data_IF_360527069636
#
_entry.id   IF_360527069636
#
_cell.length_a   1.000
_cell.length_b   1.000
_cell.length_c   1.000
_cell.angle_alpha   90.00
_cell.angle_beta   90.00
_cell.angle_gamma   90.00
#
_symmetry.space_group_name_H-M   'P 1'
#
loop_
_entity.id
_entity.type
_entity.pdbx_description
1 polymer ?
#
# COMPACT_ATOMS: atom_id res chain seq x y z
N UNK A 1 -7.90 23.73 -8.66
CA UNK A 1 -6.54 25.06 -8.29
C UNK A 1 -6.61 25.05 -7.17
N UNK A 2 -5.33 24.13 -6.27
CA UNK A 2 -4.67 25.40 -5.41
C UNK A 2 -2.95 24.44 -5.63
N UNK A 3 -2.39 25.14 -6.27
CA UNK A 3 -1.25 24.48 -6.11
C UNK A 3 -0.75 24.95 -5.02
N UNK A 4 0.25 23.53 -4.06
CA UNK A 4 0.97 23.79 -3.04
C UNK A 4 2.35 24.13 -3.19
N UNK A 5 2.26 25.39 -4.04
CA UNK A 5 3.80 25.74 -3.84
C UNK A 5 4.28 25.61 -2.55
N UNK A 6 5.57 25.13 -2.18
CA UNK A 6 6.44 24.99 -1.44
C UNK A 6 6.22 26.52 -1.00
N UNK A 7 5.99 26.55 -0.21
CA UNK A 7 5.33 27.95 0.71
C UNK A 7 6.91 28.70 1.11
N UNK A 8 7.58 29.25 -0.61
CA UNK A 8 8.70 30.61 -0.08
C UNK A 8 7.70 31.24 0.94
N UNK A 9 8.12 31.34 2.21
CA UNK A 9 7.41 32.16 3.00
C UNK A 9 6.49 33.69 3.13
N UNK A 10 5.21 33.09 3.34
CA UNK A 10 4.62 33.97 4.18
C UNK A 10 5.03 33.67 5.75
N UNK A 11 4.98 34.83 6.45
CA UNK A 11 4.73 34.63 7.72
C UNK A 11 3.58 33.72 8.81
N UNK A 12 3.98 32.50 8.50
CA UNK A 12 2.86 31.45 9.16
C UNK A 12 2.32 31.51 10.62
N UNK A 13 1.21 31.91 10.58
CA UNK A 13 0.79 31.90 12.30
C UNK A 13 0.97 30.70 13.30
N UNK A 14 1.49 31.65 14.34
CA UNK A 14 2.59 30.36 15.12
C UNK A 14 1.27 30.04 15.88
N UNK A 15 -0.09 30.19 15.98
CA UNK A 15 -0.61 29.49 16.73
C UNK A 15 -1.76 28.46 15.96
N UNK A 16 -1.38 28.48 14.76
CA UNK A 16 -1.68 27.27 13.48
C UNK A 16 -0.70 26.84 13.16
N UNK A 17 0.56 26.60 13.61
CA UNK A 17 1.28 25.54 13.53
C UNK A 17 1.32 24.86 14.97
N UNK A 18 0.88 25.21 15.98
CA UNK A 18 0.07 24.20 17.14
C UNK A 18 -0.35 23.12 17.07
N UNK A 19 -0.92 23.50 16.04
CA UNK A 19 -2.21 22.29 15.41
C UNK A 19 -1.07 21.12 14.67
N UNK A 20 -0.22 21.49 14.38
CA UNK A 20 0.69 20.55 13.69
C UNK A 20 1.21 19.69 14.44
N UNK A 21 1.39 20.06 16.05
CA UNK A 21 1.79 18.83 17.36
C UNK A 21 0.83 18.43 17.84
N UNK A 22 1.18 16.46 17.39
CA UNK A 22 -0.05 15.92 17.77
C UNK A 22 0.22 15.78 19.11
N UNK A 23 1.26 15.57 20.04
CA UNK A 23 1.17 15.53 21.54
C UNK A 23 0.78 16.60 22.34
N UNK A 24 -0.20 16.28 22.66
CA UNK A 24 -1.12 17.54 24.03
C UNK A 24 -0.07 17.93 25.06
N UNK A 25 0.88 17.24 25.22
CA UNK A 25 1.62 17.58 26.12
C UNK A 25 2.82 18.47 25.60
N UNK A 26 3.40 18.09 24.69
CA UNK A 26 4.26 18.90 23.75
C UNK A 26 3.69 20.28 23.13
N UNK A 27 2.25 20.34 22.56
CA UNK A 27 1.70 21.34 22.43
C UNK A 27 1.28 22.37 23.42
N UNK A 28 1.15 21.76 24.71
CA UNK A 28 1.15 23.28 25.63
C UNK A 28 2.22 23.70 26.24
N UNK A 29 3.53 22.70 25.68
CA UNK A 29 4.75 23.59 26.04
C UNK A 29 4.78 24.53 25.33
N UNK A 30 4.97 23.93 23.78
CA UNK A 30 5.04 25.14 22.48
C UNK A 30 4.22 26.10 22.55
N UNK A 31 2.96 25.69 23.38
CA UNK A 31 2.01 27.16 23.34
C UNK A 31 2.69 28.50 24.84
N UNK A 32 3.16 27.64 25.58
CA UNK A 32 3.76 28.65 26.60
C UNK A 32 5.06 29.51 26.21
N UNK A 33 5.42 29.34 24.73
CA UNK A 33 6.93 29.93 24.06
C UNK A 33 5.57 30.86 23.41
N UNK A 34 4.70 30.52 23.19
CA UNK A 34 3.84 31.43 21.78
C UNK A 34 3.09 32.78 22.78
N UNK A 35 2.79 32.24 23.62
CA UNK A 35 1.93 33.15 25.06
C UNK A 35 3.20 33.69 25.41
N UNK A 36 4.41 33.69 25.73
CA UNK A 36 5.69 34.46 25.95
C UNK A 36 6.06 35.29 24.85
N UNK A 37 5.99 35.14 23.90
CA UNK A 37 6.76 35.57 22.57
C UNK A 37 5.36 36.73 22.29
N UNK A 38 4.30 36.50 22.24
CA UNK A 38 3.25 37.57 22.20
C UNK A 38 2.71 38.20 22.78
N UNK A 39 3.34 38.40 24.28
CA UNK A 39 3.79 39.60 25.60
C UNK A 39 4.97 40.14 25.36
N UNK A 40 5.91 39.97 24.25
CA UNK A 40 6.97 40.31 24.15
C UNK A 40 8.09 39.90 24.84
N UNK A 41 8.43 38.82 25.38
CA UNK A 41 9.00 38.14 26.54
C UNK A 41 9.82 37.45 25.62
N UNK A 42 10.51 37.63 24.77
CA UNK A 42 11.21 37.24 23.58
C UNK A 42 12.43 36.05 24.50
N UNK A 43 13.00 36.74 25.70
CA UNK A 43 13.96 35.96 26.68
C UNK A 43 13.75 34.27 26.69
N UNK A 44 12.53 34.55 27.19
CA UNK A 44 10.99 33.71 28.26
C UNK A 44 10.73 32.47 26.88
N UNK A 45 10.63 33.03 25.99
CA UNK A 45 9.81 32.47 24.37
C UNK A 45 11.02 31.38 24.20
N UNK A 46 12.02 31.95 23.84
CA UNK A 46 12.99 31.16 23.51
C UNK A 46 13.43 29.58 24.75
N UNK A 47 13.00 30.01 25.99
CA UNK A 47 13.34 28.85 26.80
C UNK A 47 12.29 28.52 26.91
N UNK A 48 11.17 29.04 27.01
CA UNK A 48 9.98 27.58 26.77
C UNK A 48 9.97 26.96 25.27
N UNK A 49 10.24 27.13 24.28
CA UNK A 49 10.19 26.08 23.31
C UNK A 49 11.05 25.30 23.09
N UNK A 50 12.43 25.23 24.02
CA UNK A 50 13.27 24.73 23.84
C UNK A 50 12.85 23.77 25.02
N UNK A 51 12.36 23.52 26.19
CA UNK A 51 11.91 23.02 27.13
C UNK A 51 10.58 22.61 26.33
N UNK A 52 10.06 22.28 25.47
CA UNK A 52 9.05 21.43 24.28
C UNK A 52 9.89 20.90 23.50
N UNK A 53 10.80 21.39 23.32
CA UNK A 53 12.35 20.37 22.47
C UNK A 53 12.99 19.60 23.11
N UNK A 54 13.35 19.52 24.30
CA UNK A 54 14.10 18.99 25.58
C UNK A 54 13.26 17.47 25.51
N UNK A 55 11.75 17.59 25.82
CA UNK A 55 10.46 16.96 26.57
C UNK A 55 10.44 16.02 24.88
N UNK A 56 9.97 17.14 23.70
CA UNK A 56 9.64 15.82 22.97
C UNK A 56 11.01 15.09 22.59
N UNK A 57 12.30 14.96 22.12
CA UNK A 57 13.17 14.49 22.09
C UNK A 57 13.23 13.08 22.85
N UNK A 58 12.87 13.42 24.94
CA UNK A 58 12.93 12.27 25.73
C UNK A 58 11.56 11.42 25.21
N UNK A 59 10.41 11.82 24.77
CA UNK A 59 9.59 11.26 24.46
C UNK A 59 9.51 10.24 22.86
N UNK A 60 9.99 11.11 22.29
CA UNK A 60 10.43 9.90 21.03
C UNK A 60 11.34 9.38 21.43
N UNK A 61 12.58 9.45 22.34
CA UNK A 61 13.51 8.36 22.48
C UNK A 61 12.68 7.29 22.88
N UNK A 62 11.57 7.47 23.89
CA UNK A 62 11.13 6.54 24.67
C UNK A 62 10.09 5.70 23.49
N UNK A 63 9.62 6.08 22.50
CA UNK A 63 8.60 5.70 21.78
C UNK A 63 9.17 4.58 21.11
N UNK A 64 10.73 5.16 20.77
CA UNK A 64 11.93 4.77 19.61
C UNK A 64 12.31 2.98 20.02
N UNK A 65 12.43 3.73 21.47
CA UNK A 65 13.30 2.26 22.47
C UNK A 65 12.20 1.33 22.79
N UNK A 66 10.91 1.82 22.57
CA UNK A 66 9.97 0.45 23.68
C UNK A 66 9.35 0.02 21.71
N UNK A 67 9.14 0.84 21.00
CA UNK A 67 8.76 1.03 19.66
C UNK A 67 9.14 -0.42 18.71
N UNK A 68 10.67 0.24 18.82
CA UNK A 68 11.56 -0.14 17.62
C UNK A 68 12.42 -0.84 18.25
N UNK A 69 13.11 -1.36 19.63
CA UNK A 69 13.80 -1.49 20.61
C UNK A 69 15.10 -1.47 19.94
N UNK A 70 15.50 0.25 19.54
CA UNK A 70 16.85 0.88 19.07
C UNK A 70 17.37 0.56 20.73
N UNK A 71 18.90 0.25 20.13
CA UNK A 71 19.66 0.17 21.29
C UNK A 71 20.26 1.43 22.15
N UNK A 72 20.46 2.23 20.62
CA UNK A 72 20.90 3.69 21.06
C UNK A 72 19.64 4.72 21.97
N UNK A 73 18.94 4.76 21.50
CA UNK A 73 17.29 5.17 22.19
C UNK A 73 17.43 4.74 23.42
N UNK A 74 17.49 3.20 23.62
CA UNK A 74 17.36 2.45 25.31
C UNK A 74 18.79 3.06 26.13
N UNK A 75 20.25 2.91 25.55
CA UNK A 75 21.04 4.13 26.33
C UNK A 75 20.95 5.36 26.58
N UNK A 76 20.16 6.11 25.65
CA UNK A 76 19.58 7.58 26.10
C UNK A 76 18.71 7.48 27.35
N UNK A 77 17.54 6.79 27.29
CA UNK A 77 16.59 6.95 28.38
C UNK A 77 17.39 6.46 29.39
N UNK A 78 17.94 5.37 29.58
CA UNK A 78 18.72 4.91 30.55
C UNK A 78 19.96 6.13 31.42
N UNK A 79 20.35 6.47 30.72
CA UNK A 79 21.40 7.69 31.24
C UNK A 79 20.31 9.06 31.68
N UNK A 80 19.39 9.47 31.01
CA UNK A 80 18.24 10.18 30.93
C UNK A 80 17.54 9.71 32.84
N UNK A 81 17.01 8.16 32.76
CA UNK A 81 16.28 7.79 34.08
C UNK A 81 17.51 7.82 35.34
N UNK A 82 18.88 7.31 34.76
CA UNK A 82 20.12 7.56 36.14
C UNK A 82 20.03 9.27 36.64
N UNK A 83 19.94 10.45 35.44
CA UNK A 83 19.97 11.49 36.28
C UNK A 83 18.87 12.14 36.84
N UNK A 84 17.56 11.51 36.58
CA UNK A 84 16.32 11.79 37.08
C UNK A 84 16.46 11.38 38.57
N UNK A 85 16.97 10.28 38.67
CA UNK A 85 17.10 9.28 40.02
C UNK A 85 18.39 9.44 40.69
N UNK A 86 18.96 10.83 40.52
CA UNK A 86 20.41 10.94 41.49
C UNK A 86 21.02 12.04 40.83
N UNK A 87 19.70 13.24 41.53
CA UNK A 87 19.23 14.77 41.14
C UNK A 87 20.34 15.80 41.37
N UNK A 88 21.68 15.88 40.56
CA UNK A 88 22.69 16.58 40.78
C UNK A 88 22.73 17.59 39.76
N UNK A 89 22.49 19.11 39.51
CA UNK A 89 22.31 20.24 39.29
C UNK A 89 23.28 19.57 38.10
N UNK A 90 24.50 19.44 37.95
CA UNK A 90 25.08 19.11 37.09
C UNK A 90 25.20 18.58 35.91
N UNK A 91 24.66 17.22 36.63
CA UNK A 91 24.03 16.03 35.41
C UNK A 91 22.96 16.28 34.63
N UNK A 92 21.59 17.37 35.12
CA UNK A 92 20.47 17.73 34.24
C UNK A 92 20.86 18.52 33.81
N UNK A 93 21.91 19.42 33.78
CA UNK A 93 22.02 20.66 33.12
C UNK A 93 23.45 19.72 31.71
N UNK A 94 23.88 18.63 31.95
CA UNK A 94 24.87 18.14 30.70
C UNK A 94 23.67 17.13 29.88
N UNK A 95 22.69 16.57 30.88
CA UNK A 95 21.89 15.98 29.77
C UNK A 95 21.00 16.82 28.78
N UNK A 96 20.58 18.05 28.97
CA UNK A 96 19.77 18.93 28.37
C UNK A 96 20.85 18.78 27.34
N UNK A 97 22.13 19.29 27.43
CA UNK A 97 23.00 19.38 26.27
C UNK A 97 23.12 18.26 25.15
N UNK A 98 23.33 17.42 25.88
CA UNK A 98 23.65 15.88 25.38
C UNK A 98 22.36 15.19 24.47
N UNK A 99 21.36 15.16 24.79
CA UNK A 99 20.36 14.68 24.13
C UNK A 99 19.87 15.15 22.59
N UNK A 100 19.92 16.80 22.50
CA UNK A 100 20.29 16.95 20.97
C UNK A 100 21.79 16.53 20.32
N UNK A 101 22.92 16.10 20.43
CA UNK A 101 23.67 14.98 20.00
C UNK A 101 23.30 13.70 19.83
N UNK A 102 22.60 13.41 21.37
CA UNK A 102 22.44 11.75 20.93
C UNK A 102 21.21 11.64 20.23
N UNK A 103 20.35 12.82 19.65
CA UNK A 103 19.57 12.74 18.60
C UNK A 103 19.92 12.44 16.98
N UNK A 104 21.50 12.99 17.16
CA UNK A 104 21.84 13.51 15.67
C UNK A 104 22.69 12.56 15.55
N UNK A 105 23.45 11.58 16.64
CA UNK A 105 24.90 11.17 16.62
C UNK A 105 24.36 9.76 16.96
N UNK A 106 23.88 9.59 17.57
CA UNK A 106 23.18 7.85 18.13
C UNK A 106 22.01 7.40 17.39
N UNK A 107 21.03 8.09 17.62
CA UNK A 107 19.96 7.67 17.53
C UNK A 107 19.25 8.10 15.89
N UNK A 108 20.22 8.51 15.40
CA UNK A 108 20.40 9.08 13.41
C UNK A 108 18.58 9.55 13.66
N UNK A 109 18.08 10.13 14.25
CA UNK A 109 16.46 10.61 13.61
C UNK A 109 16.26 12.25 13.57
N UNK A 110 17.57 12.77 13.42
CA UNK A 110 18.01 14.25 13.11
C UNK A 110 18.95 14.40 12.03
N UNK A 111 19.18 14.87 11.04
CA UNK A 111 19.89 15.02 9.89
C UNK A 111 20.67 16.66 10.39
N UNK A 112 21.97 16.51 9.78
CA UNK A 112 22.66 17.51 10.12
C UNK A 112 22.05 19.21 10.11
N UNK A 113 21.83 19.16 9.10
CA UNK A 113 21.37 20.41 8.95
C UNK A 113 19.95 20.79 10.06
N UNK A 114 19.22 19.64 10.43
CA UNK A 114 18.02 19.77 11.59
C UNK A 114 18.91 20.32 12.70
N UNK A 115 19.91 18.92 12.85
CA UNK A 115 20.62 19.39 14.59
C UNK A 115 21.38 20.76 14.37
N UNK A 116 22.37 21.50 13.21
CA UNK A 116 22.33 22.87 13.17
C UNK A 116 21.00 23.48 13.33
N UNK A 117 20.27 23.56 13.10
CA UNK A 117 18.92 24.31 13.39
C UNK A 117 18.66 24.36 14.68
N UNK A 118 18.40 23.17 15.10
CA UNK A 118 17.82 22.94 16.77
C UNK A 118 19.23 23.22 17.77
N UNK A 119 20.42 23.68 17.08
CA UNK A 119 21.65 24.39 17.95
C UNK A 119 21.80 25.20 18.08
N UNK A 120 21.42 25.89 16.98
CA UNK A 120 20.82 27.51 17.51
C UNK A 120 20.27 27.77 18.62
N UNK A 121 18.99 26.80 18.84
CA UNK A 121 18.20 27.41 19.70
C UNK A 121 18.24 27.19 21.07
N UNK A 122 19.40 25.71 21.18
CA UNK A 122 20.15 26.03 22.66
C UNK A 122 21.38 26.53 23.26
N UNK A 123 21.56 26.90 22.16
CA UNK A 123 22.74 28.39 22.23
C UNK A 123 22.41 29.37 22.92
N UNK A 124 21.31 29.77 21.71
CA UNK A 124 20.02 31.56 22.52
C UNK A 124 19.49 30.85 23.64
N UNK A 125 19.06 29.82 24.03
CA UNK A 125 18.35 29.39 24.59
C UNK A 125 19.32 29.88 26.31
N UNK A 126 20.47 29.33 26.22
CA UNK A 126 21.73 29.65 26.91
C UNK A 126 22.00 30.36 27.32
N UNK A 127 21.95 31.93 26.50
CA UNK A 127 22.20 33.09 26.58
C UNK A 127 21.19 34.05 27.03
N UNK A 128 19.53 33.13 26.65
CA UNK A 128 18.57 33.79 27.47
C UNK A 128 18.49 33.57 29.09
N UNK A 129 18.88 32.20 29.58
CA UNK A 129 18.80 31.54 30.92
C UNK A 129 19.65 32.31 31.46
N UNK A 130 21.20 32.25 30.99
CA UNK A 130 22.05 33.15 31.79
C UNK A 130 22.36 34.58 31.56
N UNK A 131 22.97 35.01 33.37
CA UNK A 131 22.98 36.24 32.93
C UNK A 131 24.24 36.83 32.29
N UNK A 132 24.79 36.42 31.49
CA UNK A 132 26.13 37.03 30.59
C UNK A 132 25.88 38.24 30.18
N UNK A 133 26.42 39.34 30.98
CA UNK A 133 26.51 40.50 30.79
C UNK A 133 27.17 40.46 29.28
N UNK A 134 26.74 41.94 27.97
CA UNK A 134 27.85 41.99 26.88
C UNK A 134 28.68 43.38 27.47
N UNK A 135 29.49 43.56 25.93
CA UNK A 135 30.63 44.65 26.98
C UNK A 135 29.90 46.21 27.18
N UNK A 136 28.65 46.06 27.17
CA UNK A 136 27.65 47.22 27.37
C UNK A 136 27.58 47.43 28.68
N UNK A 137 27.38 45.47 29.27
CA UNK A 137 26.22 45.55 30.85
C UNK A 137 25.08 45.18 30.55
N UNK A 138 24.44 44.72 29.23
CA UNK A 138 23.53 44.68 29.11
C UNK A 138 23.24 43.18 29.15
N UNK A 139 22.06 42.39 29.23
CA UNK A 139 21.74 40.94 28.97
C UNK A 139 21.53 40.87 27.63
N UNK A 140 21.71 39.32 26.95
CA UNK A 140 21.39 39.59 25.65
C UNK A 140 19.68 39.54 25.53
N UNK A 141 19.44 40.53 23.98
CA UNK A 141 18.08 40.38 24.09
C UNK A 141 17.63 40.00 22.48
N UNK A 142 17.05 38.99 22.77
CA UNK A 142 17.02 38.41 21.33
C UNK A 142 15.41 39.30 20.75
N UNK A 143 15.97 39.62 19.01
CA UNK A 143 14.61 40.26 18.50
C UNK A 143 13.51 39.58 18.34
N UNK A 144 12.47 40.18 18.13
CA UNK A 144 11.00 39.38 17.80
C UNK A 144 10.94 38.10 17.06
N UNK A 145 11.93 38.66 16.09
CA UNK A 145 11.97 37.68 14.50
C UNK A 145 12.90 36.65 14.76
N UNK A 146 13.91 36.69 15.23
CA UNK A 146 14.98 35.54 16.19
C UNK A 146 14.39 34.89 17.03
N UNK A 147 13.06 35.04 18.11
CA UNK A 147 12.35 33.94 18.82
C UNK A 147 11.13 33.52 18.24
N UNK A 148 10.33 34.52 16.67
CA UNK A 148 9.68 33.63 15.68
C UNK A 148 10.21 32.71 15.13
N UNK A 149 11.49 33.15 14.65
CA UNK A 149 12.14 32.04 13.98
C UNK A 149 12.61 30.56 14.52
N UNK A 150 12.79 30.76 16.16
CA UNK A 150 13.66 29.84 16.61
C UNK A 150 11.70 28.73 16.97
N UNK A 151 10.66 29.56 17.49
CA UNK A 151 9.43 28.96 17.87
C UNK A 151 9.10 28.14 16.33
N UNK A 152 9.38 28.64 15.12
CA UNK A 152 8.80 28.26 13.92
C UNK A 152 9.57 26.95 13.66
N UNK A 153 10.65 27.14 13.53
CA UNK A 153 12.18 25.97 13.68
C UNK A 153 11.54 24.76 14.35
N UNK A 154 11.61 25.29 15.61
CA UNK A 154 11.47 23.87 16.49
C UNK A 154 10.44 22.92 16.11
N UNK A 155 8.87 23.83 15.80
CA UNK A 155 7.78 23.01 15.40
C UNK A 155 7.89 22.03 13.73
N UNK A 156 8.85 22.95 13.40
CA UNK A 156 8.02 22.19 11.95
C UNK A 156 9.60 21.20 11.64
N UNK A 157 10.79 21.58 12.05
CA UNK A 157 11.86 20.71 12.24
C UNK A 157 11.80 19.21 13.02
N UNK A 158 10.82 19.60 14.44
CA UNK A 158 11.01 18.63 15.39
C UNK A 158 9.82 18.28 15.65
N UNK A 159 9.27 18.82 16.39
CA UNK A 159 7.52 19.49 17.24
C UNK A 159 6.32 18.44 16.68
N UNK A 160 6.54 18.73 15.18
CA UNK A 160 5.21 18.69 14.22
C UNK A 160 5.76 17.29 13.80
N UNK A 161 7.11 16.16 13.86
CA UNK A 161 7.50 15.29 13.54
C UNK A 161 7.50 14.08 14.13
N UNK A 162 6.70 13.13 13.57
CA UNK A 162 6.81 11.80 14.03
C UNK A 162 8.57 11.32 14.83
N UNK A 163 8.05 10.45 15.90
CA UNK A 163 8.87 9.53 16.56
C UNK A 163 10.36 9.06 16.10
N UNK A 164 10.15 8.20 14.80
CA UNK A 164 11.39 7.84 13.85
C UNK A 164 11.40 9.23 12.51
N UNK A 165 12.43 9.53 12.45
CA UNK A 165 12.47 10.58 11.04
C UNK A 165 14.10 10.09 10.40
N UNK A 166 13.82 10.32 9.28
CA UNK A 166 15.19 9.85 8.44
C UNK A 166 15.64 8.15 8.24
N UNK A 167 16.67 8.31 8.84
CA UNK A 167 17.67 7.11 7.73
C UNK A 167 17.23 5.84 9.20
N UNK A 168 16.97 6.09 10.44
CA UNK A 168 16.81 4.49 11.38
C UNK A 168 15.41 4.37 11.02
N UNK A 169 14.55 5.26 11.01
CA UNK A 169 13.02 4.77 10.30
C UNK A 169 12.68 3.42 9.18
N UNK A 170 13.87 4.31 8.25
CA UNK A 170 14.00 3.57 6.62
C UNK A 170 14.75 2.19 6.99
N UNK A 171 15.81 2.06 8.06
CA UNK A 171 16.35 0.32 8.60
C UNK A 171 15.71 -0.57 9.75
N UNK A 172 14.79 0.26 10.50
CA UNK A 172 13.91 -0.22 10.88
C UNK A 172 12.79 -1.23 10.25
N UNK A 173 12.35 -0.21 8.95
CA UNK A 173 11.24 -0.59 7.88
C UNK A 173 11.81 -1.39 6.85
N UNK A 174 13.08 -1.49 6.83
CA UNK A 174 13.95 -2.35 5.81
C UNK A 174 13.98 -3.86 6.76
N UNK A 175 14.33 -3.91 7.84
CA UNK A 175 14.36 -4.58 8.47
C UNK A 175 13.29 -6.09 8.93
N UNK A 176 11.94 -5.15 8.72
CA UNK A 176 10.79 -5.79 9.01
C UNK A 176 10.30 -6.44 8.01
N UNK A 177 10.10 -5.60 7.11
CA UNK A 177 9.80 -6.22 5.31
C UNK A 177 10.53 -7.04 5.15
N UNK A 178 11.77 -6.85 5.22
CA UNK A 178 13.01 -7.77 4.48
C UNK A 178 13.14 -9.33 5.13
N UNK A 179 12.15 -9.60 6.70
CA UNK A 179 12.08 -10.83 7.59
C UNK A 179 11.54 -11.74 6.91
N UNK A 180 12.22 -13.12 7.41
CA UNK A 180 11.73 -14.19 6.49
C UNK A 180 10.21 -14.43 6.42
N UNK A 181 9.68 -14.00 7.77
CA UNK A 181 8.15 -13.99 7.81
C UNK A 181 6.73 -13.11 7.61
N UNK A 182 7.77 -12.07 7.08
CA UNK A 182 6.67 -10.89 6.32
C UNK A 182 5.56 -11.40 5.30
N UNK A 183 4.09 -10.81 6.06
CA UNK A 183 2.77 -11.47 5.06
C UNK A 183 3.10 -11.10 3.84
N UNK A 184 2.38 -12.26 3.01
CA UNK A 184 2.11 -12.46 1.96
C UNK A 184 0.84 -11.96 0.97
N UNK A 185 0.04 -11.73 1.68
CA UNK A 185 -0.91 -11.08 1.69
C UNK A 185 -1.49 -9.04 2.02
N UNK A 186 -2.48 -8.45 1.43
CA UNK A 186 -2.29 -7.51 1.55
C UNK A 186 -2.60 -7.04 2.63
N UNK A 187 -3.59 -7.62 3.25
CA UNK A 187 -4.35 -7.65 4.88
C UNK A 187 -3.56 -7.43 5.62
N UNK A 188 -2.53 -9.08 5.54
CA UNK A 188 -1.70 -9.42 6.76
C UNK A 188 -0.42 -8.00 6.64
N UNK A 189 0.21 -7.52 5.11
CA UNK A 189 0.64 -6.52 5.38
C UNK A 189 0.53 -4.92 6.37
N UNK A 190 -1.05 -4.81 5.91
CA UNK A 190 -1.84 -3.35 6.88
C UNK A 190 -1.46 -4.06 8.31
N UNK A 191 -2.11 -5.23 8.88
CA UNK A 191 -1.78 -5.20 10.10
C UNK A 191 -0.01 -5.54 10.55
N UNK A 192 0.18 -5.59 9.88
CA UNK A 192 1.62 -6.05 10.37
C UNK A 192 2.34 -4.78 10.38
N UNK A 193 1.93 -3.47 9.71
CA UNK A 193 2.86 -2.33 9.56
C UNK A 193 2.29 -1.48 10.18
N UNK A 194 0.66 -1.82 10.55
CA UNK A 194 -0.24 -0.62 11.17
C UNK A 194 0.56 -0.24 12.49
N UNK A 195 0.53 -1.41 13.52
CA UNK A 195 1.32 -1.26 14.98
C UNK A 195 2.22 -0.35 14.84
N UNK A 196 3.62 -0.30 13.93
CA UNK A 196 4.61 -0.38 13.99
C UNK A 196 5.21 1.33 13.11
N UNK A 197 4.21 0.85 11.84
CA UNK A 197 4.90 1.92 11.29
C UNK A 197 4.17 3.29 10.17
N UNK A 198 2.65 2.65 10.74
CA UNK A 198 1.84 3.58 10.08
C UNK A 198 1.22 4.39 11.05
N UNK A 199 0.57 3.79 12.63
CA UNK A 199 0.26 5.13 13.71
C UNK A 199 1.04 5.61 13.99
N UNK A 200 2.57 5.04 13.85
CA UNK A 200 3.64 6.66 14.34
C UNK A 200 4.18 7.63 13.29
N UNK A 201 3.77 7.44 11.94
CA UNK A 201 4.44 8.39 10.92
C UNK A 201 2.73 9.37 10.04
N UNK A 202 3.49 10.97 10.26
CA UNK A 202 2.81 11.50 9.73
C UNK A 202 3.16 11.30 8.05
N UNK A 203 2.14 11.63 7.48
CA UNK A 203 1.82 11.62 5.89
C UNK A 203 3.52 12.20 5.28
N UNK A 204 3.76 12.73 5.45
CA UNK A 204 5.60 12.74 5.31
C UNK A 204 6.34 11.91 5.33
N UNK A 205 5.83 10.67 6.34
CA UNK A 205 7.02 9.48 6.33
C UNK A 205 6.41 8.38 5.54
N UNK A 206 4.97 8.16 5.64
CA UNK A 206 4.23 7.36 4.44
C UNK A 206 4.69 7.48 3.35
N UNK A 207 4.71 8.45 2.68
CA UNK A 207 5.13 9.22 1.60
C UNK A 207 6.60 8.75 1.28
N UNK A 208 7.31 8.88 2.30
CA UNK A 208 9.22 8.57 2.20
C UNK A 208 8.96 6.58 1.96
N UNK A 209 8.21 5.95 2.89
CA UNK A 209 7.72 4.52 2.43
C UNK A 209 7.56 4.25 1.55
N UNK A 210 6.49 4.98 0.56
CA UNK A 210 6.34 4.74 -0.82
C UNK A 210 7.57 4.83 -1.83
N UNK A 211 8.33 5.56 -1.45
CA UNK A 211 9.29 6.43 -2.19
C UNK A 211 10.56 5.23 -2.24
N UNK A 212 10.77 4.62 -0.77
CA UNK A 212 11.90 4.18 -0.59
C UNK A 212 11.42 2.49 -1.59
N UNK A 213 10.44 1.78 -1.22
CA UNK A 213 10.10 0.85 -1.37
C UNK A 213 10.33 0.83 -3.14
N UNK A 214 9.57 1.75 -3.51
CA UNK A 214 10.07 1.90 -5.20
C UNK A 214 10.98 1.65 -5.88
N UNK A 215 12.34 2.27 -4.90
CA UNK A 215 13.53 2.44 -4.98
C UNK A 215 14.34 1.07 -5.46
N UNK A 216 13.72 0.23 -3.76
CA UNK A 216 14.06 -1.62 -3.65
C UNK A 216 13.21 -2.01 -4.88
N UNK A 217 12.53 -1.90 -5.30
CA UNK A 217 11.82 -2.42 -6.71
C UNK A 217 12.55 -2.44 -8.09
N UNK A 218 12.79 -0.84 -8.22
CA UNK A 218 13.00 -0.47 -9.11
C UNK A 218 14.38 -0.26 -9.93
N UNK A 219 15.21 -0.48 -8.67
CA UNK A 219 16.98 -0.12 -9.40
C UNK A 219 17.69 -0.65 -7.91
N UNK A 220 17.73 -0.80 -7.10
CA UNK A 220 18.05 -1.04 -5.85
C UNK A 220 18.89 -2.21 -5.70
N UNK A 221 19.72 -2.65 -5.41
CA UNK A 221 20.52 -4.21 -5.83
C UNK A 221 19.84 -4.76 -4.01
N UNK A 222 18.98 -5.90 -4.23
CA UNK A 222 19.24 -6.89 -3.88
C UNK A 222 19.99 -8.27 -3.81
N UNK A 223 20.24 -8.87 -2.66
CA UNK A 223 20.51 -9.76 -2.70
C UNK A 223 20.59 -10.86 -3.53
N UNK A 224 20.68 -11.33 -4.46
CA UNK A 224 20.51 -12.36 -5.50
C UNK A 224 19.42 -13.79 -4.95
N UNK A 225 20.20 -14.31 -3.57
CA UNK A 225 19.36 -15.18 -3.06
C UNK A 225 18.17 -15.07 -2.25
N UNK A 226 17.46 -13.28 -2.59
CA UNK A 226 16.42 -13.07 -1.55
C UNK A 226 15.17 -12.22 -2.61
N UNK A 227 14.47 -12.83 -4.08
CA UNK A 227 13.70 -12.06 -4.81
C UNK A 227 12.14 -12.51 -4.21
N UNK A 228 12.18 -12.63 -2.65
CA UNK A 228 11.22 -12.42 -2.44
C UNK A 228 10.90 -11.18 -1.68
N UNK A 229 11.97 -10.39 -0.96
CA UNK A 229 11.96 -8.96 -0.90
C UNK A 229 11.68 -7.98 -1.74
N UNK A 230 11.46 -8.19 -3.08
CA UNK A 230 10.79 -7.25 -4.19
C UNK A 230 9.48 -7.58 -3.74
N UNK A 231 8.86 -8.51 -3.89
CA UNK A 231 7.40 -8.80 -3.83
C UNK A 231 6.67 -8.26 -2.52
N UNK A 232 7.58 -8.74 -1.10
CA UNK A 232 7.13 -7.91 -0.46
C UNK A 232 7.37 -6.33 -0.11
N UNK A 233 8.22 -5.79 -0.52
CA UNK A 233 8.33 -3.75 -1.57
C UNK A 233 6.83 -3.95 -1.98
N UNK A 234 6.75 -4.77 -3.03
CA UNK A 234 5.27 -4.59 -3.89
C UNK A 234 4.10 -4.44 -3.05
N UNK A 235 3.76 -5.47 -2.07
CA UNK A 235 3.01 -5.41 -1.67
C UNK A 235 2.46 -4.23 -0.90
N UNK A 236 3.83 -3.47 -0.18
CA UNK A 236 3.83 -2.18 0.68
C UNK A 236 3.31 -1.61 0.10
N UNK A 237 3.90 -0.98 -1.35
CA UNK A 237 3.56 -0.12 -1.93
C UNK A 237 1.74 -0.29 -2.37
N UNK A 238 1.60 -1.31 -2.99
CA UNK A 238 0.10 -1.73 -2.67
C UNK A 238 -0.97 -1.56 -1.74
N UNK A 239 -0.49 -1.77 -0.60
CA UNK A 239 -0.99 -1.66 0.65
C UNK A 239 -1.39 0.10 1.08
N UNK A 240 -0.59 0.54 0.59
CA UNK A 240 -0.01 2.32 1.07
C UNK A 240 -0.84 3.16 -0.20
N UNK A 241 -1.21 2.61 -1.60
CA UNK A 241 -1.90 3.64 -2.53
C UNK A 241 -3.40 2.97 -2.46
N UNK A 242 -3.78 1.75 -1.73
CA UNK A 242 -5.08 1.47 -1.74
C UNK A 242 -5.36 2.19 0.36
N UNK A 243 -4.57 2.39 1.15
CA UNK A 243 -5.34 2.74 2.37
C UNK A 243 -4.82 3.70 2.44
N UNK A 244 -3.92 4.72 1.75
CA UNK A 244 -3.64 5.57 1.78
C UNK A 244 -3.30 7.00 0.80
N UNK A 245 -4.45 7.04 0.14
CA UNK A 245 -4.54 7.06 -1.16
C UNK A 245 -4.44 8.90 -1.45
N UNK A 246 -4.86 9.73 -0.74
CA UNK A 246 -4.23 10.98 -0.01
C UNK A 246 -2.89 11.19 -0.60
N UNK A 247 -2.11 10.69 0.67
CA UNK A 247 -0.91 10.35 0.62
C UNK A 247 0.11 10.06 -0.65
N UNK A 248 -0.67 8.97 -1.49
CA UNK A 248 0.08 8.64 -2.53
C UNK A 248 -0.15 10.13 -4.10
N UNK A 249 -1.22 10.24 -3.80
CA UNK A 249 -1.71 11.36 -4.28
C UNK A 249 -0.92 12.66 -4.38
N UNK A 250 -0.48 13.27 -3.15
CA UNK A 250 0.31 13.94 -2.56
C UNK A 250 1.95 14.06 -2.65
N UNK A 251 2.02 13.14 -3.59
CA UNK A 251 3.54 12.98 -3.94
C UNK A 251 4.13 13.62 -5.23
N UNK A 252 5.49 14.33 -5.67
CA UNK A 252 5.32 15.81 -6.60
C UNK A 252 5.53 14.48 -7.37
N UNK A 253 5.17 15.14 -8.63
CA UNK A 253 5.24 13.87 -10.37
C UNK A 253 6.55 14.33 -10.39
N UNK A 254 7.44 15.57 -10.39
CA UNK A 254 8.73 15.08 -10.82
C UNK A 254 9.88 13.89 -10.21
N UNK A 255 9.59 13.64 -8.60
CA UNK A 255 10.46 12.63 -7.79
C UNK A 255 9.51 11.61 -8.22
N UNK A 256 7.69 11.31 -8.65
CA UNK A 256 8.29 9.65 -8.94
C UNK A 256 8.28 9.46 -10.60
N UNK A 257 8.45 10.56 -11.39
CA UNK A 257 8.83 10.32 -12.87
C UNK A 257 10.69 10.19 -12.20
N UNK A 258 11.48 10.78 -11.41
CA UNK A 258 12.82 9.92 -11.70
C UNK A 258 13.09 8.92 -11.10
N UNK A 259 12.52 8.65 -10.11
CA UNK A 259 12.31 7.42 -9.27
C UNK A 259 12.34 6.12 -10.47
N UNK A 260 11.30 6.11 -11.27
CA UNK A 260 10.83 5.31 -12.45
C UNK A 260 11.71 5.47 -13.54
N UNK A 261 12.24 6.71 -13.74
CA UNK A 261 13.65 6.79 -14.90
C UNK A 261 14.74 5.76 -14.48
N UNK A 262 14.94 5.23 -13.86
CA UNK A 262 15.83 4.91 -12.98
C UNK A 262 15.98 3.51 -12.90
N UNK A 263 14.43 3.17 -13.60
CA UNK A 263 14.35 1.41 -13.96
C UNK A 263 15.72 0.93 -14.29
N UNK A 264 16.34 -0.66 -13.95
CA UNK A 264 17.14 -1.14 -14.41
C UNK A 264 16.63 -2.11 -15.09
N UNK A 265 16.81 -2.86 -16.06
CA UNK A 265 17.20 -3.52 -17.61
C UNK A 265 16.08 -4.62 -16.66
N UNK A 266 17.07 -5.63 -15.50
CA UNK A 266 16.56 -6.78 -14.71
C UNK A 266 15.23 -6.25 -14.01
N UNK A 267 14.90 -5.40 -13.81
CA UNK A 267 13.67 -5.03 -13.00
C UNK A 267 12.43 -4.37 -13.66
N UNK A 268 12.62 -4.41 -14.85
CA UNK A 268 11.75 -3.68 -15.60
C UNK A 268 10.09 -4.26 -15.68
N UNK A 269 9.90 -5.81 -15.30
CA UNK A 269 8.77 -6.54 -15.04
C UNK A 269 8.10 -6.05 -14.34
N UNK A 270 8.97 -5.22 -13.18
CA UNK A 270 7.82 -5.40 -11.91
C UNK A 270 7.17 -3.65 -12.03
N UNK A 271 7.77 -2.95 -13.15
CA UNK A 271 6.50 -1.98 -13.54
C UNK A 271 5.48 -1.99 -13.90
N UNK A 272 4.95 -3.79 -14.32
CA UNK A 272 3.27 -3.90 -15.02
C UNK A 272 3.38 -4.55 -13.37
N UNK A 273 3.11 -4.47 -12.27
CA UNK A 273 3.01 -4.76 -11.42
C UNK A 273 2.63 -3.25 -10.91
N UNK A 274 3.62 -2.07 -10.67
CA UNK A 274 3.13 -1.25 -10.51
C UNK A 274 1.55 -0.25 -11.51
N UNK A 275 2.16 -0.40 -12.00
CA UNK A 275 1.29 -0.01 -13.27
C UNK A 275 -0.82 -0.88 -12.90
N UNK A 276 -0.60 -1.68 -12.87
CA UNK A 276 -1.48 -2.61 -11.92
C UNK A 276 -2.37 -1.49 -10.76
N UNK A 277 -1.39 -1.33 -9.67
CA UNK A 277 -1.60 -0.92 -8.77
C UNK A 277 -2.04 0.52 -9.02
N UNK A 278 -1.50 1.36 -9.66
CA UNK A 278 -2.20 2.26 -10.05
C UNK A 278 -2.06 3.03 -11.51
N UNK A 279 -2.71 3.53 -12.26
CA UNK A 279 -3.12 4.51 -13.48
C UNK A 279 -1.33 5.53 -13.27
N UNK A 280 -1.83 6.52 -12.38
CA UNK A 280 -0.67 7.61 -11.62
C UNK A 280 0.67 6.78 -12.10
N UNK A 281 1.66 6.11 -11.88
CA UNK A 281 2.67 5.41 -12.18
C UNK A 281 2.99 4.91 -13.69
N UNK A 282 1.56 4.50 -14.44
CA UNK A 282 2.03 4.76 -16.26
C UNK A 282 2.18 6.59 -16.61
N UNK A 283 1.28 7.13 -16.46
CA UNK A 283 1.23 8.66 -16.22
C UNK A 283 2.01 9.47 -15.94
N UNK A 284 3.03 9.14 -14.62
CA UNK A 284 4.20 9.82 -14.89
C UNK A 284 5.57 9.18 -15.01
N UNK A 285 5.21 7.95 -15.64
CA UNK A 285 6.64 7.24 -15.92
C UNK A 285 6.88 8.04 -17.32
N UNK A 286 8.67 7.91 -17.30
CA UNK A 286 9.27 8.43 -18.54
C UNK A 286 8.76 8.49 -19.95
N UNK A 287 8.79 8.83 -20.94
CA UNK A 287 8.26 8.03 -22.13
C UNK A 287 9.47 7.05 -22.75
N UNK A 288 10.76 7.30 -22.25
CA UNK A 288 11.91 6.26 -22.86
C UNK A 288 11.87 4.71 -21.93
N UNK A 289 11.44 5.06 -20.86
CA UNK A 289 11.08 3.68 -19.54
C UNK A 289 9.73 3.38 -20.36
N UNK A 290 8.61 3.88 -20.89
CA UNK A 290 7.54 3.13 -21.15
C UNK A 290 8.07 2.54 -22.75
N UNK A 291 9.10 3.37 -23.56
CA UNK A 291 9.46 2.39 -24.49
C UNK A 291 9.49 1.06 -24.73
N UNK A 292 11.12 1.49 -23.45
CA UNK A 292 11.36 -0.16 -22.89
C UNK A 292 10.74 -1.17 -22.41
N UNK A 293 9.64 -1.05 -21.67
CA UNK A 293 8.93 -1.79 -21.01
C UNK A 293 7.77 -2.42 -22.42
N UNK A 294 7.04 -1.64 -23.53
CA UNK A 294 6.76 -2.39 -24.32
C UNK A 294 7.45 -3.26 -25.42
N UNK A 295 8.59 -2.49 -25.67
CA UNK A 295 9.31 -3.81 -25.80
C UNK A 295 9.75 -4.91 -25.17
N UNK A 296 9.95 -4.64 -23.94
CA UNK A 296 9.98 -6.05 -22.73
C UNK A 296 8.32 -6.97 -22.41
N UNK A 297 7.30 -6.26 -23.01
CA UNK A 297 6.12 -7.15 -22.69
C UNK A 297 5.92 -7.67 -24.13
N UNK A 298 6.63 -7.44 -25.45
CA UNK A 298 6.40 -7.96 -26.47
C UNK A 298 7.57 -9.15 -26.86
N UNK A 299 8.75 -8.96 -26.01
CA UNK A 299 10.08 -10.19 -26.07
C UNK A 299 9.51 -11.52 -26.20
N UNK A 300 8.68 -11.59 -24.94
CA UNK A 300 8.56 -13.46 -25.08
C UNK A 300 6.76 -13.54 -24.77
N UNK A 301 6.38 -15.04 -25.07
CA UNK A 301 5.09 -15.15 -25.07
C UNK A 301 4.62 -14.43 -23.35
N UNK A 302 5.75 -15.92 -22.53
CA UNK A 302 5.25 -15.93 -21.43
C UNK A 302 4.89 -14.69 -20.41
N UNK A 303 6.25 -13.63 -20.70
CA UNK A 303 5.98 -12.24 -20.48
C UNK A 303 4.70 -11.14 -20.86
N UNK A 304 4.48 -11.59 -22.00
CA UNK A 304 3.30 -10.84 -22.47
C UNK A 304 1.96 -11.42 -21.40
N UNK A 305 1.90 -13.04 -21.46
CA UNK A 305 0.86 -13.43 -20.49
C UNK A 305 0.37 -13.40 -19.14
N UNK A 306 1.86 -13.21 -18.56
CA UNK A 306 1.78 -12.37 -17.23
C UNK A 306 1.46 -11.30 -16.59
N UNK A 307 1.99 -10.21 -17.63
CA UNK A 307 2.37 -8.97 -17.21
C UNK A 307 1.38 -8.43 -18.42
N UNK A 308 1.12 -8.90 -19.69
CA UNK A 308 0.74 -8.09 -20.33
C UNK A 308 -1.21 -7.38 -19.87
N UNK A 309 -2.02 -8.70 -19.10
CA UNK A 309 -2.78 -8.70 -18.59
C UNK A 309 -2.78 -7.43 -17.67
N UNK A 310 -2.08 -7.12 -16.69
CA UNK A 310 -1.85 -6.09 -15.83
C UNK A 310 -2.34 -5.03 -16.22
N UNK A 311 -1.59 -4.43 -17.40
CA UNK A 311 -1.33 -3.30 -18.54
C UNK A 311 -2.51 -3.31 -19.69
N UNK A 312 -3.49 -4.24 -19.51
CA UNK A 312 -4.37 -3.89 -20.94
C UNK A 312 -5.49 -2.84 -20.90
N UNK A 313 -5.67 -2.03 -19.60
CA UNK A 313 -6.06 -0.43 -19.83
C UNK A 313 -5.31 0.10 -20.17
N UNK A 314 -4.01 0.12 -20.20
CA UNK A 314 -3.32 1.19 -20.43
C UNK A 314 -2.81 0.95 -22.11
N UNK A 315 -2.63 -0.40 -22.41
CA UNK A 315 -1.72 -0.64 -23.60
C UNK A 315 -3.04 -1.50 -24.22
N UNK A 316 -4.19 -0.77 -24.82
CA UNK A 316 -5.19 -1.86 -25.30
C UNK A 316 -4.78 -2.73 -26.54
N UNK A 317 -3.82 -2.24 -27.36
CA UNK A 317 -3.39 -2.77 -28.75
C UNK A 317 -2.86 -4.41 -28.55
N UNK A 318 -2.57 -4.41 -27.39
CA UNK A 318 -1.36 -6.20 -26.91
C UNK A 318 -2.98 -7.32 -26.56
N UNK A 319 -4.13 -6.46 -26.80
CA UNK A 319 -5.29 -7.63 -26.48
C UNK A 319 -5.51 -9.05 -27.63
N UNK A 320 -5.12 -8.61 -29.16
CA UNK A 320 -5.38 -9.58 -29.44
C UNK A 320 -3.57 -10.45 -29.43
N UNK A 321 -2.68 -9.92 -29.41
CA UNK A 321 -1.40 -10.83 -28.71
C UNK A 321 -1.61 -11.69 -27.67
N UNK A 322 -2.55 -11.01 -26.88
CA UNK A 322 -2.69 -11.65 -25.92
C UNK A 322 -3.35 -13.35 -25.87
N UNK A 323 -4.65 -12.66 -26.52
CA UNK A 323 -5.87 -13.83 -27.08
C UNK A 323 -4.90 -14.95 -27.68
N UNK A 324 -4.15 -14.36 -29.44
CA UNK A 324 -3.10 -15.72 -29.78
C UNK A 324 -2.22 -16.61 -28.81
N UNK A 325 -1.50 -15.92 -28.22
CA UNK A 325 -0.75 -16.49 -27.27
C UNK A 325 -1.66 -17.38 -26.34
N UNK A 326 -2.53 -17.02 -25.88
CA UNK A 326 -3.61 -17.90 -24.77
C UNK A 326 -4.21 -19.06 -26.01
N UNK A 327 -5.01 -19.11 -26.90
CA UNK A 327 -5.04 -19.70 -27.72
C UNK A 327 -4.01 -20.90 -28.31
N UNK A 328 -3.29 -20.30 -28.22
CA UNK A 328 -2.23 -21.44 -28.81
C UNK A 328 -1.35 -22.09 -27.89
N UNK A 329 -1.25 -22.04 -26.93
CA UNK A 329 -0.42 -22.29 -25.76
C UNK A 329 -1.25 -22.54 -24.34
N UNK A 330 -2.32 -21.80 -24.02
CA UNK A 330 -2.84 -22.06 -23.02
C UNK A 330 -3.94 -22.57 -22.64
N UNK A 331 -4.83 -22.78 -23.88
CA UNK A 331 -6.40 -22.90 -24.02
C UNK A 331 -6.42 -24.52 -23.44
N UNK A 332 -5.49 -25.19 -23.90
CA UNK A 332 -5.80 -26.42 -24.23
C UNK A 332 -5.69 -27.57 -22.72
N UNK A 333 -4.90 -26.81 -21.52
CA UNK A 333 -4.46 -27.49 -20.73
C UNK A 333 -5.47 -26.57 -19.69
N UNK A 334 -5.19 -27.60 -18.76
CA UNK A 334 -5.70 -27.27 -17.46
C UNK A 334 -5.03 -26.28 -16.32
N UNK A 335 -3.79 -26.37 -16.39
CA UNK A 335 -2.79 -26.16 -15.61
C UNK A 335 -2.60 -24.57 -16.36
N UNK A 336 -2.65 -24.59 -17.85
CA UNK A 336 -2.24 -23.38 -18.67
C UNK A 336 -3.58 -22.13 -18.57
N UNK A 337 -5.02 -23.07 -18.28
CA UNK A 337 -5.54 -21.84 -18.00
C UNK A 337 -5.72 -21.49 -15.98
N UNK A 338 -5.32 -22.15 -15.42
CA UNK A 338 -5.45 -21.84 -14.27
C UNK A 338 -3.95 -20.73 -13.94
N UNK A 339 -3.25 -20.47 -15.00
CA UNK A 339 -2.06 -19.91 -15.30
C UNK A 339 -2.79 -18.04 -15.14
N UNK A 340 -3.23 -18.53 -16.58
CA UNK A 340 -4.11 -17.56 -17.38
C UNK A 340 -5.06 -17.16 -16.09
N UNK A 341 -6.03 -17.34 -15.47
CA UNK A 341 -6.98 -16.82 -14.20
C UNK A 341 -6.73 -16.49 -13.36
N UNK A 342 -5.09 -16.91 -12.79
CA UNK A 342 -4.67 -16.44 -11.83
C UNK A 342 -3.99 -15.08 -12.31
N UNK A 343 -3.59 -14.70 -13.49
CA UNK A 343 -3.77 -13.38 -13.84
C UNK A 343 -4.45 -12.72 -14.07
N UNK A 344 -5.30 -13.31 -15.00
CA UNK A 344 -6.44 -12.32 -14.73
C UNK A 344 -7.69 -11.82 -13.48
N UNK A 345 -6.98 -12.57 -12.33
CA UNK A 345 -7.70 -12.48 -10.93
C UNK A 345 -6.84 -11.36 -10.52
N UNK A 346 -5.38 -11.38 -10.56
CA UNK A 346 -4.60 -10.25 -10.62
C UNK A 346 -4.94 -8.97 -11.06
N UNK A 347 -4.53 -8.82 -12.04
CA UNK A 347 -4.83 -8.00 -12.32
C UNK A 347 -6.12 -6.89 -11.69
N UNK A 348 -6.18 -5.52 -12.39
CA UNK A 348 -7.40 -5.23 -11.59
C UNK A 348 -8.49 -5.09 -12.48
N UNK A 349 -9.60 -6.30 -12.52
CA UNK A 349 -10.72 -6.50 -13.15
C UNK A 349 -11.89 -5.23 -13.43
N UNK A 350 -10.96 -4.49 -12.06
CA UNK A 350 -12.47 -3.32 -11.90
C UNK A 350 -12.30 -2.71 -12.65
N UNK A 351 -10.84 -2.19 -13.67
CA UNK A 351 -10.57 -1.68 -14.77
C UNK A 351 -11.68 -2.22 -16.04
N UNK A 352 -12.58 -1.41 -16.65
CA UNK A 352 -13.51 -2.05 -17.98
C UNK A 352 -13.04 -2.59 -19.00
N UNK A 353 -11.83 -2.47 -19.27
CA UNK A 353 -10.88 -2.75 -20.43
C UNK A 353 -11.03 -4.27 -19.99
N UNK A 354 -10.01 -4.32 -18.65
CA UNK A 354 -10.17 -6.23 -18.13
C UNK A 354 -10.73 -6.35 -17.64
N UNK A 355 -11.87 -6.21 -17.56
CA UNK A 355 -12.81 -6.32 -16.73
C UNK A 355 -13.77 -7.20 -18.85
N UNK A 356 -13.95 -6.61 -19.18
CA UNK A 356 -14.47 -7.05 -20.40
C UNK A 356 -13.40 -8.25 -21.42
N UNK A 357 -12.17 -8.16 -21.41
CA UNK A 357 -11.20 -8.98 -21.86
C UNK A 357 -11.49 -10.42 -20.99
N UNK A 358 -11.88 -9.82 -19.69
CA UNK A 358 -12.20 -11.60 -18.46
C UNK A 358 -13.21 -12.24 -19.37
N UNK A 359 -14.28 -11.20 -19.36
CA UNK A 359 -15.69 -11.83 -19.57
C UNK A 359 -15.58 -12.60 -21.10
N UNK A 360 -14.62 -11.96 -21.85
CA UNK A 360 -14.45 -12.69 -23.81
C UNK A 360 -13.77 -13.89 -23.80
N UNK A 361 -12.89 -13.97 -22.51
CA UNK A 361 -11.96 -15.57 -21.96
C UNK A 361 -13.08 -16.38 -21.58
N UNK A 362 -13.55 -16.15 -20.40
CA UNK A 362 -14.75 -16.60 -20.31
C UNK A 362 -15.74 -17.41 -21.32
N UNK A 363 -16.52 -16.69 -21.86
CA UNK A 363 -17.29 -16.74 -22.83
C UNK A 363 -16.66 -17.84 -23.71
N UNK A 364 -15.51 -17.38 -24.43
CA UNK A 364 -14.73 -18.33 -25.14
C UNK A 364 -14.35 -20.27 -24.95
N UNK A 365 -14.08 -19.97 -23.87
CA UNK A 365 -13.91 -21.30 -23.14
C UNK A 365 -15.47 -22.00 -22.73
N UNK A 366 -16.54 -21.00 -22.74
CA UNK A 366 -17.66 -21.42 -22.49
C UNK A 366 -18.01 -22.05 -23.85
N UNK A 367 -18.16 -21.18 -24.68
CA UNK A 367 -18.39 -21.84 -25.91
C UNK A 367 -17.72 -23.25 -27.05
N UNK A 368 -16.50 -23.31 -26.20
CA UNK A 368 -15.39 -24.35 -26.98
C UNK A 368 -16.35 -26.01 -25.98
N UNK A 369 -16.58 -25.07 -24.64
CA UNK A 369 -17.36 -26.64 -23.62
C UNK A 369 -18.45 -27.05 -24.65
N UNK A 370 -19.54 -25.84 -24.92
CA UNK A 370 -20.55 -26.23 -25.46
C UNK A 370 -20.41 -26.72 -27.18
N UNK A 371 -19.34 -26.46 -27.04
CA UNK A 371 -18.82 -27.51 -29.06
C UNK A 371 -18.58 -28.62 -28.75
N UNK A 372 -18.35 -29.33 -27.68
CA UNK A 372 -17.72 -30.81 -27.38
C UNK A 372 -18.67 -31.80 -28.64
N UNK A 373 -17.82 -32.29 -29.22
CA UNK A 373 -18.29 -33.79 -30.47
C UNK A 373 -18.51 -34.92 -29.75
N UNK A 374 -17.87 -35.45 -28.39
CA UNK A 374 -18.47 -36.49 -27.72
C UNK A 374 -18.45 -36.58 -26.01
N UNK A 375 -18.48 -37.45 -25.68
CA UNK A 375 -19.42 -37.97 -24.05
C UNK A 375 -17.67 -37.40 -23.30
N UNK A 376 -16.86 -38.11 -24.24
CA UNK A 376 -15.47 -37.99 -23.87
C UNK A 376 -14.86 -36.49 -23.46
N UNK A 377 -14.87 -36.10 -24.79
CA UNK A 377 -14.52 -34.50 -25.14
C UNK A 377 -15.39 -33.61 -24.13
N UNK A 378 -16.64 -33.35 -24.02
CA UNK A 378 -17.35 -33.38 -23.08
C UNK A 378 -16.73 -33.08 -21.36
N UNK A 379 -16.45 -34.08 -21.03
CA UNK A 379 -16.30 -33.93 -19.60
C UNK A 379 -14.57 -33.77 -19.40
N UNK A 380 -13.63 -33.84 -20.59
CA UNK A 380 -12.48 -33.05 -20.35
C UNK A 380 -12.67 -31.26 -20.95
N UNK A 381 -13.48 -31.19 -21.74
CA UNK A 381 -14.04 -29.55 -21.89
C UNK A 381 -14.55 -29.04 -20.84
N UNK A 382 -15.28 -29.72 -20.10
CA UNK A 382 -15.80 -29.55 -19.00
C UNK A 382 -14.56 -28.87 -17.41
N UNK A 383 -13.65 -30.07 -17.67
CA UNK A 383 -12.82 -29.77 -15.99
C UNK A 383 -11.57 -29.24 -16.99
N UNK A 384 -11.29 -28.55 -18.27
CA UNK A 384 -10.49 -27.52 -18.87
C UNK A 384 -11.04 -26.44 -18.95
N UNK A 385 -11.81 -25.90 -19.49
CA UNK A 385 -12.16 -24.94 -19.93
C UNK A 385 -13.72 -24.26 -19.07
N UNK A 386 -14.06 -24.82 -18.34
CA UNK A 386 -15.25 -24.54 -17.22
C UNK A 386 -14.69 -23.98 -15.68
N UNK A 387 -14.09 -25.14 -15.04
CA UNK A 387 -13.82 -25.33 -13.58
C UNK A 387 -13.22 -24.07 -13.41
N UNK A 388 -11.84 -24.11 -14.07
CA UNK A 388 -10.60 -22.87 -13.67
C UNK A 388 -11.22 -21.38 -13.69
N UNK A 389 -12.44 -21.53 -14.47
CA UNK A 389 -12.83 -19.98 -15.02
C UNK A 389 -13.80 -19.43 -13.76
N UNK A 390 -14.84 -20.55 -13.29
CA UNK A 390 -15.45 -20.36 -12.53
C UNK A 390 -15.48 -19.43 -11.29
N UNK A 391 -14.59 -19.25 -10.88
CA UNK A 391 -14.55 -17.83 -9.91
C UNK A 391 -14.65 -16.26 -10.35
N UNK A 392 -14.71 -16.46 -11.80
CA UNK A 392 -14.92 -14.77 -12.49
C UNK A 392 -16.35 -14.98 -13.09
N UNK A 393 -16.91 -16.25 -13.13
CA UNK A 393 -18.26 -16.11 -13.91
C UNK A 393 -18.70 -14.79 -13.69
N UNK A 394 -20.12 -14.54 -14.85
CA UNK A 394 -20.96 -13.50 -14.18
C UNK A 394 -22.33 -14.53 -14.21
N UNK A 395 -23.35 -14.08 -13.43
CA UNK A 395 -24.78 -13.96 -13.64
C UNK A 395 -25.20 -14.19 -15.24
N UNK A 396 -24.46 -13.06 -16.74
CA UNK A 396 -24.79 -13.44 -17.69
C UNK A 396 -24.22 -14.55 -18.40
N UNK A 397 -23.16 -14.67 -17.54
CA UNK A 397 -22.63 -16.14 -18.02
C UNK A 397 -23.02 -17.90 -17.44
N UNK A 398 -23.35 -17.49 -16.23
CA UNK A 398 -23.76 -18.68 -15.87
C UNK A 398 -25.37 -19.08 -16.56
N UNK A 399 -26.14 -17.94 -16.92
CA UNK A 399 -27.39 -17.46 -17.66
C UNK A 399 -27.33 -18.23 -19.08
N UNK A 400 -26.06 -17.72 -19.78
CA UNK A 400 -25.51 -18.19 -20.93
C UNK A 400 -25.06 -19.78 -21.46
N UNK A 401 -24.40 -20.73 -20.47
CA UNK A 401 -24.13 -21.74 -20.19
C UNK A 401 -25.26 -22.44 -20.23
N UNK A 402 -26.78 -22.38 -19.05
CA UNK A 402 -27.60 -23.15 -18.65
C UNK A 402 -28.44 -23.33 -19.86
N UNK A 403 -29.08 -22.11 -20.51
CA UNK A 403 -29.87 -22.27 -21.76
C UNK A 403 -28.91 -23.05 -22.56
N UNK A 404 -27.96 -23.09 -23.01
CA UNK A 404 -27.35 -23.40 -24.42
C UNK A 404 -26.69 -25.12 -23.93
N UNK A 405 -26.30 -25.53 -22.96
CA UNK A 405 -25.75 -26.71 -22.68
C UNK A 405 -26.90 -28.13 -23.01
N UNK A 406 -28.22 -27.46 -22.56
CA UNK A 406 -29.50 -28.63 -22.73
C UNK A 406 -29.46 -28.89 -24.38
N UNK A 407 -29.21 -27.69 -25.26
CA UNK A 407 -28.55 -27.91 -26.75
C UNK A 407 -27.86 -29.04 -27.36
N UNK A 408 -27.34 -29.90 -26.51
CA UNK A 408 -25.46 -30.82 -26.58
C UNK A 408 -25.76 -31.88 -25.92
N UNK A 409 -26.16 -32.93 -26.74
CA UNK A 409 -26.72 -34.19 -25.83
C UNK A 409 -25.21 -34.79 -25.64
N UNK A 410 -24.28 -34.49 -25.90
CA UNK A 410 -23.15 -34.77 -25.64
C UNK A 410 -22.81 -34.54 -24.20
N UNK A 411 -22.97 -33.51 -23.85
CA UNK A 411 -23.13 -33.01 -22.18
C UNK A 411 -23.72 -33.24 -21.41
N UNK A 412 -24.85 -34.02 -21.26
CA UNK A 412 -25.49 -34.73 -20.61
C UNK A 412 -25.03 -35.51 -19.19
N UNK A 413 -23.38 -35.80 -19.46
CA UNK A 413 -22.47 -36.11 -17.83
C UNK A 413 -21.99 -35.67 -17.49
N UNK A 414 -22.07 -34.53 -18.07
CA UNK A 414 -21.21 -32.88 -17.77
C UNK A 414 -21.99 -32.30 -16.26
N UNK A 415 -23.04 -33.24 -15.29
CA UNK A 415 -23.70 -32.21 -14.36
C UNK A 415 -22.61 -32.12 -13.35
N UNK A 416 -21.39 -32.91 -13.37
CA UNK A 416 -19.88 -32.18 -12.17
C UNK A 416 -19.93 -30.86 -11.74
N UNK A 417 -19.88 -30.14 -13.85
CA UNK A 417 -19.27 -28.79 -13.80
C UNK A 417 -20.23 -28.33 -13.62
N UNK A 418 -21.46 -28.55 -13.58
CA UNK A 418 -22.74 -27.68 -13.12
C UNK A 418 -22.79 -27.59 -11.49
N UNK A 419 -22.61 -28.54 -10.88
CA UNK A 419 -22.52 -29.28 -9.32
C UNK A 419 -21.55 -27.66 -8.95
N UNK A 420 -20.46 -28.06 -9.16
CA UNK A 420 -19.54 -27.26 -9.10
C UNK A 420 -19.65 -25.46 -9.43
N UNK A 421 -19.98 -25.44 -10.20
CA UNK A 421 -20.37 -24.11 -10.76
C UNK A 421 -21.33 -23.41 -10.28
N UNK A 422 -22.50 -24.44 -9.58
CA UNK A 422 -23.64 -23.78 -9.11
C UNK A 422 -23.27 -23.11 -7.18
N UNK A 423 -22.39 -24.92 -6.54
CA UNK A 423 -21.71 -24.14 -5.21
C UNK A 423 -20.61 -23.13 -4.87
N UNK A 424 -19.96 -22.64 -6.02
CA UNK A 424 -19.21 -21.24 -5.97
C UNK A 424 -19.77 -20.32 -6.35
N UNK A 425 -20.89 -20.29 -7.25
CA UNK A 425 -21.65 -18.97 -7.24
C UNK A 425 -23.00 -18.27 -7.10
N UNK A 426 -23.48 -19.93 -6.54
CA UNK A 426 -25.01 -19.38 -5.98
C UNK A 426 -24.65 -18.38 -4.84
N UNK A 427 -24.09 -18.71 -4.22
CA UNK A 427 -23.59 -17.39 -2.84
C UNK A 427 -23.48 -15.88 -3.33
N UNK A 428 -22.69 -15.84 -4.57
CA UNK A 428 -22.38 -14.78 -5.24
C UNK A 428 -23.41 -13.65 -6.06
N UNK A 429 -24.33 -14.40 -6.63
CA UNK A 429 -25.47 -14.76 -7.55
C UNK A 429 -26.75 -14.92 -7.56
N UNK A 430 -27.18 -14.70 -5.98
CA UNK A 430 -28.51 -15.73 -5.69
C UNK A 430 -29.51 -15.39 -6.43
N UNK A 431 -29.79 -14.21 -7.27
CA UNK A 431 -30.85 -14.47 -8.44
C UNK A 431 -30.96 -15.40 -9.20
N UNK A 432 -30.23 -16.01 -9.73
CA UNK A 432 -29.71 -16.97 -10.70
C UNK A 432 -30.69 -18.41 -10.35
N UNK A 433 -30.85 -18.56 -8.64
CA UNK A 433 -31.61 -19.60 -8.34
C UNK A 433 -32.76 -19.69 -9.20
N UNK A 434 -33.59 -18.93 -9.73
CA UNK A 434 -34.81 -19.29 -10.43
C UNK A 434 -34.31 -19.95 -12.07
N UNK A 435 -33.16 -19.42 -12.60
CA UNK A 435 -32.53 -19.90 -13.63
C UNK A 435 -32.20 -21.56 -13.39
N UNK A 436 -31.36 -22.11 -12.24
CA UNK A 436 -31.45 -23.04 -11.87
C UNK A 436 -32.47 -24.29 -11.85
N UNK A 437 -33.41 -23.69 -11.00
CA UNK A 437 -34.97 -24.44 -11.08
C UNK A 437 -35.01 -24.70 -12.36
N UNK A 438 -35.38 -23.93 -13.54
CA UNK A 438 -36.14 -23.68 -15.03
C UNK A 438 -35.22 -24.47 -15.31
N UNK A 439 -33.71 -24.68 -14.97
CA UNK A 439 -32.79 -25.22 -16.04
C UNK A 439 -33.10 -27.06 -15.65
N UNK A 440 -32.80 -27.34 -14.38
CA UNK A 440 -33.29 -28.65 -13.59
C UNK A 440 -34.51 -29.24 -14.19
N UNK A 441 -35.54 -28.33 -14.34
CA UNK A 441 -37.23 -28.49 -14.90
C UNK A 441 -37.39 -29.15 -16.50
N UNK A 442 -36.09 -28.34 -17.12
CA UNK A 442 -35.87 -28.54 -18.90
C UNK A 442 -35.30 -30.34 -18.94
N UNK A 443 -34.21 -30.21 -18.05
CA UNK A 443 -33.33 -31.54 -18.33
C UNK A 443 -34.03 -32.78 -17.80
N UNK A 444 -34.97 -32.61 -17.21
CA UNK A 444 -35.97 -33.63 -16.39
C UNK A 444 -37.10 -33.26 -17.45
N UNK A 445 -37.95 -33.08 -18.27
CA UNK A 445 -38.83 -32.85 -19.28
C UNK A 445 -38.22 -33.47 -20.59
N UNK A 446 -36.74 -32.98 -21.08
CA UNK A 446 -36.63 -33.56 -22.41
C UNK A 446 -36.01 -35.04 -21.88
N UNK A 447 -35.74 -35.42 -21.32
CA UNK A 447 -35.26 -36.65 -20.82
C UNK A 447 -36.14 -37.33 -19.88
N UNK A 448 -36.86 -38.08 -20.16
CA UNK A 448 -37.77 -38.65 -19.02
C UNK A 448 -37.12 -40.17 -18.79
N UNK A 449 -35.99 -40.62 -19.57
CA UNK A 449 -35.17 -41.77 -19.09
C UNK A 449 -34.82 -41.41 -17.57
N UNK A 450 -34.82 -42.47 -16.70
CA UNK A 450 -33.72 -42.08 -15.44
C UNK A 450 -32.04 -41.93 -15.52
N UNK A 451 -31.42 -42.42 -16.55
CA UNK A 451 -30.33 -43.02 -17.15
C UNK A 451 -29.94 -41.26 -18.00
N UNK A 452 -30.40 -40.64 -18.49
CA UNK A 452 -30.31 -39.01 -18.81
C UNK A 452 -29.78 -37.98 -18.04
N UNK A 453 -28.53 -37.84 -18.26
CA UNK A 453 -28.00 -36.40 -17.37
C UNK A 453 -27.46 -37.20 -15.64
N UNK A 454 -26.18 -37.98 -15.52
CA UNK A 454 -26.23 -38.68 -14.48
C UNK A 454 -25.57 -37.54 -13.73
N UNK A 455 -25.96 -37.75 -12.67
CA UNK A 455 -25.44 -36.70 -11.34
C UNK A 455 -26.70 -35.85 -10.98
N UNK A 456 -28.26 -35.83 -11.95
CA UNK A 456 -28.92 -35.02 -11.70
C UNK A 456 -29.76 -34.56 -10.37
N UNK A 457 -29.61 -35.62 -9.67
CA UNK A 457 -30.92 -35.83 -8.36
C UNK A 457 -29.52 -34.59 -7.32
N UNK A 458 -28.30 -35.25 -7.09
CA UNK A 458 -27.42 -34.60 -6.46
C UNK A 458 -27.17 -33.13 -6.80
N UNK A 459 -27.24 -32.37 -7.84
CA UNK A 459 -27.87 -31.22 -8.31
C UNK A 459 -28.90 -30.71 -7.87
N UNK A 460 -29.73 -31.82 -7.80
CA UNK A 460 -31.35 -31.14 -7.53
C UNK A 460 -31.56 -30.80 -5.66
N UNK A 461 -30.53 -31.62 -5.82
CA UNK A 461 -30.56 -31.76 -3.74
C UNK A 461 -29.46 -30.41 -3.32
N UNK A 462 -28.56 -30.04 -4.05
CA UNK A 462 -27.97 -28.88 -3.59
C UNK A 462 -28.94 -27.59 -4.21
N UNK A 463 -29.70 -27.29 -5.39
CA UNK A 463 -30.54 -26.41 -5.63
C UNK A 463 -31.57 -26.31 -4.77
N UNK A 464 -32.64 -27.26 -4.01
CA UNK A 464 -33.34 -27.27 -3.00
C UNK A 464 -33.19 -26.91 -1.73
N UNK A 465 -31.46 -27.34 -1.44
CA UNK A 465 -31.05 -26.91 0.00
C UNK A 465 -30.75 -25.73 0.29
N UNK A 466 -30.91 -24.84 -1.10
CA UNK A 466 -29.88 -23.41 -0.76
C UNK A 466 -31.57 -22.27 -0.54
N UNK A 467 -31.46 -21.57 1.06
CA UNK A 467 -32.42 -21.40 0.97
C UNK A 467 -32.81 -20.07 0.59
N UNK A 468 -34.02 -19.90 0.68
CA UNK A 468 -35.19 -18.78 -0.75
C UNK A 468 -34.81 -17.49 0.34
N UNK A 469 -34.92 -17.02 1.49
CA UNK A 469 -34.30 -15.97 2.57
C UNK A 469 -32.88 -15.29 2.46
N UNK A 470 -32.05 -15.44 1.73
CA UNK A 470 -31.08 -15.05 1.01
C UNK A 470 -30.97 -14.47 -0.32
N UNK A 471 -32.43 -14.30 -0.83
CA UNK A 471 -33.11 -13.26 -1.90
C UNK A 471 -33.19 -11.80 -1.63
N UNK A 472 -32.50 -11.21 0.01
CA UNK A 472 -33.34 -10.09 -0.12
C UNK A 472 -31.98 -9.20 0.86
N UNK A 473 -30.22 -9.80 0.58
CA UNK A 473 -29.43 -8.79 1.21
C UNK A 473 -29.02 -8.74 0.08
N UNK A 474 -29.10 -8.03 -0.86
CA UNK A 474 -28.77 -6.93 -1.84
C UNK A 474 -29.13 -5.15 -1.12
N UNK A 475 -28.22 -5.06 -0.09
CA UNK A 475 -28.37 -3.63 -0.09
C UNK A 475 -27.23 -3.44 0.86
N UNK A 476 -26.16 -2.58 -0.01
CA UNK A 476 -25.12 -1.08 0.66
C UNK A 476 -24.18 -1.34 1.77
N UNK A 477 -22.99 -2.04 0.71
CA UNK A 477 -21.62 -1.30 1.48
C UNK A 477 -20.69 -0.68 0.33
#
# INVERSE_FOLDING_TARGET
>A
MKYQMRSYSQLADLEALLLEIENDNIRAYAGEAIVSYSAGAYRSAIVSIWIAVVYDLYQKFRIISETYRDEAAQKSIERIDKIRNNTDKKQVASWERNILKDASDEVKMITNLEYEHLDRIQQDRHRCAHPVLDSEGLLFQPTPELARTHIRTAIEVLLSQPPIIGKAAGEALEKDVEGLYFPDDIEGVKNFLSGRHFLVGSEKYLANIILLSLKKVLFLDIPSNRPRIIKNYQLVIECLVRNYRNVFESLAREKLSNILGMTKDDRIQNLAILFNIDDRFWGDCPEHIREKFKSFIKEEKAILIFYGIFVLHLLPEIKNDILVVYKNNYINEYEGNLIFIRGLKMAKTNKKESAIFAQEIVQLNIDIFLGSRSYASGRNNGTKHIIPFIPIFTDENIKYLLEKIVKNDQLIDCIFVLKELFQETINTYPDTLPLWKKFYESISIIYKNQNAWSGKEELKQLIDNFPESKQVETETF
#
